data_IF_130710979858
#
_entry.id   IF_130710979858
#
_cell.length_a   1.000
_cell.length_b   1.000
_cell.length_c   1.000
_cell.angle_alpha   90.00
_cell.angle_beta   90.00
_cell.angle_gamma   90.00
#
_symmetry.space_group_name_H-M   'P 1'
#
loop_
_entity.id
_entity.type
_entity.pdbx_description
1 polymer ?
#
# COMPACT_ATOMS: atom_id res chain seq x y z
N UNK A 1 -22.99 25.83 -3.81
CA UNK A 1 -21.68 25.10 -3.97
C UNK A 1 -22.25 23.18 -3.75
N UNK A 2 -22.06 22.66 -4.28
CA UNK A 2 -22.52 20.96 -4.49
C UNK A 2 -21.73 20.54 -3.55
N UNK A 3 -21.96 19.79 -2.45
CA UNK A 3 -21.45 18.76 -1.76
C UNK A 3 -21.44 17.47 -1.77
N UNK A 4 -20.69 16.92 -2.95
CA UNK A 4 -20.49 15.79 -3.75
C UNK A 4 -19.31 14.99 -2.87
N UNK A 5 -19.77 13.92 -2.97
CA UNK A 5 -19.14 12.30 -1.78
C UNK A 5 -18.23 12.21 -3.12
N UNK A 6 -16.67 12.24 -2.30
CA UNK A 6 -15.80 11.72 -2.88
C UNK A 6 -16.06 10.28 -2.96
N UNK A 7 -15.99 9.84 -4.62
CA UNK A 7 -16.00 8.38 -4.49
C UNK A 7 -15.12 7.35 -4.30
N UNK A 8 -15.15 6.35 -3.13
CA UNK A 8 -14.36 5.33 -2.94
C UNK A 8 -13.58 4.85 -3.69
N UNK A 9 -13.21 5.04 -5.00
CA UNK A 9 -12.65 4.56 -6.14
C UNK A 9 -11.40 5.20 -6.73
N UNK A 10 -11.10 6.14 -5.93
CA UNK A 10 -9.59 6.69 -6.47
C UNK A 10 -8.59 5.85 -5.87
N UNK A 11 -8.71 4.19 -6.00
CA UNK A 11 -7.62 2.98 -6.16
C UNK A 11 -7.92 1.95 -7.41
N UNK A 12 -6.88 2.54 -8.22
CA UNK A 12 -6.47 1.39 -9.21
C UNK A 12 -7.65 0.91 -10.51
N UNK A 13 -8.63 1.33 -10.54
CA UNK A 13 -9.92 1.43 -11.06
C UNK A 13 -9.60 1.94 -13.07
N UNK A 14 -8.73 3.03 -12.99
CA UNK A 14 -8.97 3.50 -14.39
C UNK A 14 -7.72 3.10 -15.46
N UNK A 15 -6.66 2.14 -14.47
CA UNK A 15 -5.90 1.26 -15.55
C UNK A 15 -6.46 -0.25 -15.75
N UNK A 16 -7.40 -0.66 -14.78
CA UNK A 16 -7.75 -1.87 -15.51
C UNK A 16 -8.98 -1.84 -16.25
N UNK A 17 -9.74 -0.64 -16.45
CA UNK A 17 -11.13 -0.62 -17.34
C UNK A 17 -10.22 -0.58 -18.42
N UNK A 18 -9.32 0.50 -18.79
CA UNK A 18 -8.91 0.37 -20.29
C UNK A 18 -8.45 -1.15 -20.88
N UNK A 19 -8.32 -1.63 -20.33
CA UNK A 19 -7.44 -3.39 -20.51
C UNK A 19 -8.52 -4.08 -21.02
N UNK A 20 -9.09 -4.28 -19.56
CA UNK A 20 -10.50 -5.68 -20.08
C UNK A 20 -12.56 -4.52 -19.70
N UNK A 21 -12.75 -4.73 -20.85
CA UNK A 21 -14.54 -4.35 -20.87
C UNK A 21 -15.31 -4.58 -19.72
N UNK A 22 -14.37 -5.89 -18.78
CA UNK A 22 -15.61 -6.18 -17.54
C UNK A 22 -14.55 -6.45 -16.37
N UNK A 23 -14.52 -5.96 -15.42
CA UNK A 23 -13.80 -6.07 -13.94
C UNK A 23 -14.47 -7.39 -13.71
N UNK A 24 -14.11 -8.79 -13.48
CA UNK A 24 -14.39 -10.25 -12.86
C UNK A 24 -15.00 -9.81 -11.52
N UNK A 25 -16.15 -10.61 -11.05
CA UNK A 25 -17.13 -10.51 -9.64
C UNK A 25 -15.70 -10.64 -8.65
N UNK A 26 -14.37 -11.70 -9.13
CA UNK A 26 -13.29 -11.75 -8.29
C UNK A 26 -12.27 -10.94 -8.08
N UNK A 27 -12.66 -9.55 -8.38
CA UNK A 27 -11.43 -9.03 -8.45
C UNK A 27 -11.57 -8.20 -7.03
N UNK A 28 -10.39 -7.90 -6.49
CA UNK A 28 -10.09 -7.58 -5.13
C UNK A 28 -10.76 -5.80 -4.83
N UNK A 29 -11.88 -5.73 -4.31
CA UNK A 29 -12.60 -4.40 -4.21
C UNK A 29 -12.35 -3.52 -3.18
N UNK A 30 -11.15 -3.67 -2.37
CA UNK A 30 -10.28 -2.77 -1.61
C UNK A 30 -8.84 -2.77 -1.20
N UNK A 31 -8.21 -1.91 -1.85
CA UNK A 31 -6.95 -2.01 -1.69
C UNK A 31 -7.01 -1.81 -0.02
N UNK A 32 -5.98 -2.46 0.54
CA UNK A 32 -5.72 -2.49 2.06
C UNK A 32 -3.87 -1.97 1.84
N UNK A 33 -3.76 -0.54 2.81
CA UNK A 33 -2.80 -0.47 2.82
C UNK A 33 -2.02 -1.10 4.30
N UNK A 34 -0.81 -1.39 4.75
CA UNK A 34 -0.61 -2.49 5.63
C UNK A 34 0.90 -1.31 5.96
N UNK A 35 1.93 -1.21 7.40
CA UNK A 35 2.87 -0.35 7.72
C UNK A 35 3.15 -1.93 8.34
N UNK A 36 4.68 -2.19 8.20
CA UNK A 36 5.20 -3.08 8.69
C UNK A 36 6.12 -2.29 9.12
N UNK A 37 6.61 -2.37 10.73
CA UNK A 37 7.83 -1.75 11.16
C UNK A 37 8.62 -2.96 12.25
N UNK A 38 10.08 -2.93 11.96
CA UNK A 38 10.69 -3.35 13.00
C UNK A 38 12.06 -2.90 13.29
N UNK A 39 12.69 -3.38 14.27
CA UNK A 39 13.91 -2.61 14.84
C UNK A 39 14.64 -4.01 15.06
N UNK A 40 15.98 -3.86 14.51
CA UNK A 40 17.22 -3.85 15.21
C UNK A 40 18.36 -3.77 15.79
N UNK A 41 18.66 -4.35 16.76
CA UNK A 41 19.73 -3.88 17.69
C UNK A 41 20.93 -4.13 17.48
N UNK A 42 22.27 -3.68 16.61
CA UNK A 42 23.51 -4.10 16.52
C UNK A 42 24.70 -3.83 17.18
N UNK A 43 25.96 -4.38 17.24
CA UNK A 43 27.22 -3.74 17.79
C UNK A 43 27.06 -2.46 16.63
N UNK A 44 26.62 -2.33 15.30
CA UNK A 44 26.88 -1.12 14.85
C UNK A 44 25.81 0.13 15.04
N UNK A 45 25.05 -0.30 15.80
CA UNK A 45 23.78 0.78 16.15
C UNK A 45 22.51 -0.07 15.95
N UNK A 46 21.47 1.12 16.22
CA UNK A 46 20.05 0.87 15.91
C UNK A 46 19.30 1.33 14.65
N UNK A 47 19.32 0.31 14.16
CA UNK A 47 17.88 0.28 12.82
C UNK A 47 16.35 -0.20 12.74
N UNK A 48 15.83 1.20 12.23
CA UNK A 48 14.84 0.90 11.98
C UNK A 48 14.28 1.02 10.54
N UNK A 49 13.35 -0.34 10.71
CA UNK A 49 12.85 -0.75 8.99
C UNK A 49 11.48 -0.59 8.79
N UNK A 50 11.20 -0.40 7.58
CA UNK A 50 9.40 0.46 8.18
C UNK A 50 9.56 0.04 6.58
N UNK A 51 8.38 -0.71 6.39
CA UNK A 51 7.79 -1.49 4.63
C UNK A 51 6.27 -0.90 4.98
N UNK A 52 5.98 0.06 3.76
CA UNK A 52 4.56 0.47 3.45
C UNK A 52 4.19 -0.63 2.44
N UNK A 53 3.22 -1.53 2.01
CA UNK A 53 2.65 -2.36 1.20
C UNK A 53 1.30 -2.07 1.33
N UNK A 54 0.80 -1.98 -0.35
CA UNK A 54 -0.69 -2.26 -0.89
C UNK A 54 -1.07 -3.72 -0.99
N UNK A 55 -1.81 -4.22 0.04
CA UNK A 55 -2.65 -5.63 -0.61
C UNK A 55 -3.92 -5.24 -1.05
N UNK A 56 -3.65 -5.97 -2.23
CA UNK A 56 -4.87 -5.75 -3.16
C UNK A 56 -5.13 -7.45 -3.66
N UNK A 57 -5.91 -8.13 -2.37
CA UNK A 57 -6.61 -9.52 -2.72
C UNK A 57 -5.51 -10.40 -2.31
N UNK A 58 -4.88 -11.64 -3.64
CA UNK A 58 -3.77 -12.07 -3.52
C UNK A 58 -2.48 -11.18 -3.60
N UNK A 59 -2.72 -10.05 -4.42
CA UNK A 59 -1.26 -9.25 -4.81
C UNK A 59 -0.86 -8.56 -3.67
N UNK A 60 0.59 -8.41 -3.55
CA UNK A 60 0.88 -7.11 -2.49
C UNK A 60 2.03 -6.43 -3.47
N UNK A 61 1.79 -5.13 -3.37
CA UNK A 61 3.17 -4.01 -3.75
C UNK A 61 3.70 -3.71 -3.08
N UNK A 62 4.73 -3.09 -2.97
CA UNK A 62 5.55 -2.42 -1.89
C UNK A 62 5.49 -1.27 -2.45
N UNK A 63 4.94 -0.29 -1.23
CA UNK A 63 4.66 1.32 -1.89
C UNK A 63 6.21 1.82 -1.41
N UNK A 64 6.58 1.58 -0.15
CA UNK A 64 7.72 2.21 -0.20
C UNK A 64 8.74 1.17 0.87
N UNK A 65 10.20 1.55 0.96
CA UNK A 65 10.79 1.00 2.01
C UNK A 65 11.85 2.01 2.84
N UNK A 66 11.46 2.14 3.73
CA UNK A 66 12.78 3.03 4.22
C UNK A 66 13.39 2.07 5.43
N UNK A 67 14.80 2.37 5.60
CA UNK A 67 15.76 1.82 6.71
C UNK A 67 16.27 3.05 7.18
N UNK A 68 16.19 3.86 8.60
CA UNK A 68 16.80 4.80 9.15
C UNK A 68 17.68 4.10 10.18
N UNK A 69 19.05 4.79 10.06
CA UNK A 69 19.80 3.86 11.51
C UNK A 69 19.16 5.95 12.28
N UNK A 70 18.76 4.55 13.83
CA UNK A 70 18.08 5.71 15.08
C UNK A 70 19.94 5.76 15.86
N UNK A 71 19.75 7.10 15.97
CA UNK A 71 20.71 7.60 16.92
C UNK A 71 20.21 7.59 18.02
N UNK A 72 20.77 7.47 18.94
CA UNK A 72 19.77 7.75 20.52
C UNK A 72 19.88 8.41 21.38
#
# INVERSE_FOLDING_TARGET
MLNLPVPAQMDGRVVYELLKEKTPASAPQKAKIENIETTVKTASGNYKLVLQRTVLGKYIYTDFTKTERVKK
#
